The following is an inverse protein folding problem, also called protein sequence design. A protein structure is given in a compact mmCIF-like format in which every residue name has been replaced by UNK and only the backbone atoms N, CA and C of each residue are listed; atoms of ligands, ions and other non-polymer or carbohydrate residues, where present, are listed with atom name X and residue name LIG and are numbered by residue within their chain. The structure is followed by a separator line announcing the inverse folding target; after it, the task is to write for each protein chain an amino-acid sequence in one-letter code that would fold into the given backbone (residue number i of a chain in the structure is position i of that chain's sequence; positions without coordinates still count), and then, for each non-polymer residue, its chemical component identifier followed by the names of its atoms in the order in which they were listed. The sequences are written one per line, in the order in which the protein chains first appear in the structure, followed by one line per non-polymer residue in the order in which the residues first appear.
data_IF_251131771006
#
_entry.id   IF_251131771006
#
_cell.length_a   1.000
_cell.length_b   1.000
_cell.length_c   1.000
_cell.angle_alpha   90.00
_cell.angle_beta   90.00
_cell.angle_gamma   90.00
#
_symmetry.space_group_name_H-M   'P 1'
#
loop_
_entity.id
_entity.type
_entity.pdbx_description
1 polymer ?
#
# COMPACT_ATOMS: atom_id res chain seq x y z
N UNK A 1 -0.66 4.49 3.67
CA UNK A 1 0.30 4.45 2.32
C UNK A 1 -0.32 2.72 2.10
N UNK A 2 0.36 2.15 1.30
CA UNK A 2 0.29 0.75 0.73
C UNK A 2 1.68 0.03 1.31
N UNK A 3 1.96 -1.30 0.41
CA UNK A 3 3.16 -1.81 0.53
C UNK A 3 4.47 -0.98 0.19
N UNK A 4 4.62 -0.65 -0.53
CA UNK A 4 5.54 -0.51 -1.12
C UNK A 4 6.10 1.60 -0.78
N UNK A 5 5.16 2.09 -0.17
CA UNK A 5 5.08 3.67 0.24
C UNK A 5 5.69 2.69 2.31
N UNK A 6 4.86 1.58 2.52
CA UNK A 6 5.89 0.95 3.96
C UNK A 6 7.48 0.58 3.88
N UNK A 7 7.70 0.08 2.29
CA UNK A 7 8.98 -0.25 2.41
C UNK A 7 9.94 1.13 1.74
N UNK A 8 9.46 1.91 1.65
CA UNK A 8 10.04 3.17 1.22
C UNK A 8 10.43 3.95 2.79
N UNK A 9 9.81 3.99 3.42
CA UNK A 9 9.59 4.54 4.71
C UNK A 9 10.69 3.48 5.48
N UNK A 10 10.54 2.76 5.68
CA UNK A 10 11.31 1.33 6.29
C UNK A 10 12.85 1.64 6.01
N UNK A 11 12.97 2.17 4.75
CA UNK A 11 14.37 1.93 3.90
C UNK A 11 14.86 3.46 4.37
N UNK A 12 14.77 4.50 5.40
CA UNK A 12 14.98 5.20 5.70
C UNK A 12 15.69 5.62 7.06
N UNK A 13 15.45 4.27 8.09
CA UNK A 13 16.17 3.89 8.64
C UNK A 13 16.98 2.74 9.04
N UNK A 14 16.96 1.82 8.26
CA UNK A 14 17.56 0.62 7.68
C UNK A 14 17.69 -0.37 6.81
N UNK A 15 18.99 -0.72 6.43
CA UNK A 15 18.85 -1.85 5.31
C UNK A 15 18.95 -3.16 5.24
N UNK A 16 18.19 -3.59 6.69
CA UNK A 16 17.43 -4.67 7.11
C UNK A 16 16.07 -5.19 6.14
N UNK A 17 16.01 -6.62 5.17
CA UNK A 17 15.20 -7.15 4.31
C UNK A 17 14.17 -7.36 5.44
N UNK A 18 14.32 -7.72 6.58
CA UNK A 18 13.78 -8.90 7.42
C UNK A 18 12.82 -7.36 7.94
N UNK A 19 13.18 -6.51 8.19
CA UNK A 19 12.34 -5.09 9.30
C UNK A 19 11.24 -4.21 7.90
N UNK A 20 11.66 -4.21 6.65
CA UNK A 20 11.44 -3.88 5.39
C UNK A 20 9.99 -4.75 5.56
N UNK A 21 10.50 -6.45 5.39
CA UNK A 21 9.62 -7.18 4.85
C UNK A 21 8.03 -7.21 5.79
N UNK A 22 9.03 -6.68 7.50
CA UNK A 22 7.78 -6.74 8.14
C UNK A 22 7.10 -5.42 8.59
N UNK A 23 7.61 -4.40 7.96
CA UNK A 23 6.69 -3.52 7.41
C UNK A 23 5.58 -3.10 6.25
N UNK A 24 5.68 -4.05 5.35
CA UNK A 24 4.70 -4.67 4.08
C UNK A 24 3.93 -5.79 4.56
N UNK A 25 4.52 -6.56 5.94
CA UNK A 25 3.21 -7.95 5.79
C UNK A 25 1.90 -7.46 6.19
N UNK A 26 1.43 -6.83 7.00
CA UNK A 26 0.07 -6.13 7.26
C UNK A 26 -0.51 -6.51 5.83
N UNK A 27 0.17 -5.41 4.71
CA UNK A 27 -0.57 -5.23 3.24
C UNK A 27 -0.78 -6.29 2.56
N UNK A 28 0.35 -6.90 3.17
CA UNK A 28 0.35 -8.32 2.25
C UNK A 28 -0.70 -9.22 3.04
N UNK A 29 -1.04 -9.36 4.48
CA UNK A 29 -2.09 -10.15 4.85
C UNK A 29 -2.89 -10.08 4.14
N UNK A 30 -3.30 -8.86 4.03
CA UNK A 30 -5.07 -8.29 3.53
C UNK A 30 -4.86 -8.40 1.73
N UNK A 31 -3.75 -8.37 1.24
CA UNK A 31 -4.02 -8.89 -0.15
C UNK A 31 -4.55 -10.46 -0.09
N UNK A 32 -3.51 -11.27 0.70
CA UNK A 32 -3.68 -12.68 0.67
C UNK A 32 -4.63 -12.95 1.43
N UNK A 33 -6.13 -12.19 2.42
CA UNK A 33 -7.25 -11.96 3.02
C UNK A 33 -6.69 -13.42 4.19
N UNK A 34 -5.55 -12.84 4.81
CA UNK A 34 -5.66 -13.87 5.85
C UNK A 34 -5.21 -12.99 6.82
N UNK A 35 -5.18 -13.72 8.25
CA UNK A 35 -4.61 -12.76 9.54
C UNK A 35 -3.36 -13.46 10.39
N UNK A 36 -2.33 -12.84 10.97
CA UNK A 36 -1.15 -13.15 10.82
C UNK A 36 -1.38 -13.34 12.53
N UNK A 37 -1.16 -14.86 12.85
CA UNK A 37 -1.46 -15.29 14.57
C UNK A 37 -0.13 -14.43 14.96
N UNK A 38 1.13 -14.79 14.89
CA UNK A 38 2.28 -14.58 15.53
C UNK A 38 3.10 -14.15 14.78
N UNK A 39 4.09 -13.32 15.07
CA UNK A 39 5.80 -13.12 14.10
C UNK A 39 6.58 -13.78 15.48
N UNK A 40 7.01 -14.13 14.98
CA UNK A 40 8.36 -15.26 15.88
C UNK A 40 9.81 -14.46 15.38
N UNK A 41 9.89 -13.57 14.44
CA UNK A 41 11.27 -12.65 14.31
C UNK A 41 11.05 -11.84 14.70
N UNK A 42 12.20 -11.31 15.67
CA UNK A 42 12.06 -9.79 16.51
C UNK A 42 12.17 -8.70 15.17
N UNK A 43 13.05 -8.85 14.34
CA UNK A 43 12.68 -7.96 13.14
C UNK A 43 11.87 -7.76 12.40
N UNK A 44 10.91 -8.87 12.11
CA UNK A 44 9.62 -8.63 11.71
C UNK A 44 8.72 -8.13 12.16
N UNK A 45 8.53 -7.74 13.48
CA UNK A 45 7.49 -7.34 14.72
C UNK A 45 7.75 -5.87 14.35
N UNK A 46 9.81 -5.47 14.58
CA UNK A 46 9.94 -4.31 14.83
C UNK A 46 9.58 -3.79 13.02
N UNK A 47 9.34 -4.20 11.89
CA UNK A 47 8.96 -4.14 10.50
C UNK A 47 7.49 -3.53 10.98
N UNK A 48 6.26 -4.17 11.79
CA UNK A 48 5.08 -4.37 11.66
C UNK A 48 4.93 -3.42 12.83
N UNK A 49 5.63 -3.15 13.77
CA UNK A 49 5.28 -2.18 14.64
C UNK A 49 5.64 -0.65 13.85
N UNK A 50 6.63 -0.49 12.80
CA UNK A 50 6.79 0.43 12.01
C UNK A 50 5.97 0.71 11.13
N UNK A 51 5.15 -0.51 10.56
CA UNK A 51 3.97 -0.02 9.76
C UNK A 51 3.06 0.63 9.96
N UNK A 52 2.65 -0.02 11.91
CA UNK A 52 1.12 0.81 12.42
C UNK A 52 1.54 2.26 12.81
N UNK A 53 3.03 2.56 12.82
CA UNK A 53 3.28 3.81 13.08
C UNK A 53 3.63 5.14 11.89
N UNK A 54 3.49 4.31 10.89
CA UNK A 54 3.63 4.91 9.59
C UNK A 54 2.30 5.54 9.34
N UNK A 55 1.22 4.81 9.31
CA UNK A 55 0.24 4.53 8.96
C UNK A 55 -0.62 5.96 9.94
N UNK A 56 -0.16 5.63 11.59
CA UNK A 56 -1.04 6.07 11.83
C UNK A 56 -0.68 7.62 11.95
N UNK A 57 0.80 8.25 11.60
CA UNK A 57 1.48 9.62 11.05
C UNK A 57 0.99 10.13 10.19
N UNK A 58 0.41 8.89 9.15
CA UNK A 58 0.68 8.80 7.41
C UNK A 58 -1.21 9.87 7.45
N UNK A 59 -1.64 8.99 8.06
CA UNK A 59 -3.34 9.44 8.26
C UNK A 59 -3.73 10.86 8.89
N UNK A 60 -2.75 11.02 9.77
CA UNK A 60 -2.82 12.56 10.41
C UNK A 60 -2.27 13.77 9.34
N UNK A 61 -1.75 13.55 8.39
CA UNK A 61 -1.13 14.65 7.82
C UNK A 61 -2.51 15.03 7.39
N UNK A 62 -2.01 17.04 7.14
CA UNK A 62 -3.12 17.88 6.36
C UNK A 62 -3.19 17.46 4.94
N UNK A 63 -1.97 17.17 4.29
CA UNK A 63 -2.13 16.77 3.30
C UNK A 63 -2.54 15.80 2.20
N UNK A 64 -2.32 14.42 3.10
CA UNK A 64 -3.27 13.29 2.72
C UNK A 64 -4.65 13.23 3.19
N UNK A 65 -5.24 13.77 4.39
CA UNK A 65 -6.35 14.79 4.53
C UNK A 65 -7.43 15.53 3.55
N UNK A 66 -6.23 16.53 2.58
CA UNK A 66 -6.73 17.26 1.98
C UNK A 66 -7.12 16.38 0.41
N UNK A 67 -5.83 15.60 -0.04
CA UNK A 67 -6.17 14.77 -1.17
C UNK A 67 -7.35 14.30 -1.05
N UNK A 68 -7.60 13.28 -0.05
CA UNK A 68 -8.98 12.06 0.54
C UNK A 68 -9.94 12.92 0.51
N UNK A 69 -10.00 14.04 1.12
CA UNK A 69 -11.47 14.79 0.95
C UNK A 69 -11.92 15.36 -0.14
N UNK A 70 -10.84 15.96 -0.91
CA UNK A 70 -11.05 16.57 -2.52
C UNK A 70 -11.30 15.16 -3.26
N UNK A 71 -10.72 14.37 -3.38
CA UNK A 71 -11.10 13.00 -4.29
C UNK A 71 -12.15 12.59 -3.64
N UNK A 72 -12.58 11.95 -2.92
CA UNK A 72 -14.01 11.67 -2.31
C UNK A 72 -15.07 12.43 -3.11
N UNK A 73 -15.37 13.20 -2.74
CA UNK A 73 -16.06 15.07 -3.14
C UNK A 73 -16.27 14.65 -4.59
N UNK A 74 -15.24 14.52 -5.31
CA UNK A 74 -14.54 14.51 -6.76
C UNK A 74 -15.26 13.13 -7.26
N UNK A 75 -15.23 12.06 -6.98
CA UNK A 75 -16.24 11.01 -6.97
C UNK A 75 -17.28 11.11 -7.02
N UNK A 76 -18.25 11.68 -5.75
CA UNK A 76 -19.31 11.36 -5.23
C UNK A 76 -20.02 12.45 -6.64
N UNK A 77 -19.27 13.79 -7.37
CA UNK A 77 -19.75 14.54 -8.10
C UNK A 77 -19.73 14.03 -9.63
N UNK A 78 -18.84 13.11 -9.59
CA UNK A 78 -18.48 11.85 -11.03
C UNK A 78 -19.63 10.43 -10.31
N UNK A 79 -20.81 10.79 -9.90
CA UNK A 79 -21.71 9.92 -9.43
C UNK A 79 -21.38 8.83 -8.71
N UNK A 80 -20.61 8.44 -7.63
CA UNK A 80 -20.03 7.13 -7.59
C UNK A 80 -21.25 7.81 -5.75
N UNK A 81 -21.47 6.80 -4.76
CA UNK A 81 -21.70 6.68 -3.79
C UNK A 81 -20.99 7.20 -2.78
N UNK A 82 -21.67 7.57 -1.99
CA UNK A 82 -20.91 8.15 -0.64
C UNK A 82 -19.69 7.19 -0.17
N UNK A 83 -20.08 5.91 0.03
CA UNK A 83 -18.71 4.88 0.56
C UNK A 83 -18.43 4.32 -0.52
N UNK A 84 -18.87 3.80 -1.77
CA UNK A 84 -17.41 3.64 -2.68
C UNK A 84 -16.23 4.89 -2.85
N UNK A 85 -17.31 6.01 -3.12
CA UNK A 85 -16.18 7.91 -3.65
C UNK A 85 -15.11 7.27 -2.07
N UNK A 86 -15.61 7.31 -1.17
CA UNK A 86 -14.55 7.26 -0.32
C UNK A 86 -13.30 6.36 0.09
N UNK A 87 -14.10 5.18 -0.23
CA UNK A 87 -13.37 3.98 -0.32
C UNK A 87 -12.04 4.26 -1.41
N UNK A 88 -12.76 4.35 -2.31
CA UNK A 88 -11.38 4.85 -4.01
C UNK A 88 -10.45 5.70 -3.49
N UNK A 89 -11.40 6.79 -3.03
CA UNK A 89 -10.67 8.00 -2.97
C UNK A 89 -9.14 7.54 -1.95
N UNK A 90 -9.18 6.84 -0.85
CA UNK A 90 -8.69 6.85 -0.18
C UNK A 90 -7.16 5.70 -0.36
N UNK A 91 -7.91 4.52 -1.30
CA UNK A 91 -7.20 3.86 -1.77
C UNK A 91 -6.32 4.08 -2.65
N UNK A 92 -6.62 4.86 -3.91
CA UNK A 92 -6.45 5.70 -5.08
C UNK A 92 -4.82 6.37 -4.53
N UNK A 93 -5.35 7.35 -3.46
CA UNK A 93 -4.13 8.15 -3.03
C UNK A 93 -3.33 7.51 -2.85
N UNK A 94 -3.11 6.79 -1.87
CA UNK A 94 -2.44 5.36 -1.11
C UNK A 94 -1.57 5.07 -2.68
N UNK A 95 -2.51 4.68 -3.52
CA UNK A 95 -1.37 3.79 -4.24
C UNK A 95 -1.05 4.65 -5.38
N UNK A 96 -1.58 6.62 -6.14
CA UNK A 96 -0.50 7.12 -6.49
C UNK A 96 0.72 7.33 -5.49
N UNK A 97 0.54 7.80 -4.66
CA UNK A 97 1.96 7.92 -3.52
C UNK A 97 2.68 6.98 -3.97
N UNK A 98 2.07 5.28 -3.72
CA UNK A 98 3.11 4.09 -4.03
C UNK A 98 4.01 4.56 -5.39
N UNK A 99 3.19 5.13 -6.50
CA UNK A 99 3.85 4.78 -8.01
C UNK A 99 5.09 6.24 -7.87
N UNK A 100 4.63 7.16 -7.28
CA UNK A 100 5.64 8.52 -6.76
C UNK A 100 6.50 8.17 -6.37
N UNK A 101 6.47 7.21 -5.03
CA UNK A 101 7.76 6.59 -4.29
C UNK A 101 8.87 5.94 -4.77
N UNK A 102 8.34 5.64 -5.92
CA UNK A 102 9.42 4.53 -6.96
C UNK A 102 10.83 5.36 -7.34
N UNK A 103 10.37 6.97 -7.45
CA UNK A 103 11.94 7.15 -7.89
C UNK A 103 12.65 8.00 -6.39
N UNK A 104 11.97 7.07 -5.26
CA UNK A 104 13.23 7.59 -3.60
C UNK A 104 14.09 6.64 -3.79
N UNK A 105 15.20 7.34 -3.26
CA UNK A 105 16.51 6.80 -3.09
C UNK A 105 16.40 5.13 -2.68
N UNK A 106 17.07 4.37 -3.18
CA UNK A 106 17.20 2.76 -2.38
C UNK A 106 15.79 2.11 -1.86
N UNK A 107 14.54 3.10 -2.19
CA UNK A 107 13.41 1.89 -2.24
C UNK A 107 12.78 0.85 -3.08
N UNK A 108 13.01 1.26 -4.26
CA UNK A 108 12.98 -0.44 -5.29
C UNK A 108 14.01 -1.39 -4.57
N UNK A 109 15.42 -1.03 -4.27
CA UNK A 109 16.12 -1.84 -3.77
C UNK A 109 15.12 -2.75 -2.70
N UNK A 110 15.56 -1.94 -1.56
CA UNK A 110 14.90 -2.43 -0.68
C UNK A 110 13.24 -3.08 -0.57
N UNK A 111 12.16 -2.50 -1.62
CA UNK A 111 11.57 -3.81 -1.51
C UNK A 111 11.69 -5.14 -2.37
N UNK A 112 12.29 -4.79 -3.14
CA UNK A 112 13.25 -6.23 -3.62
C UNK A 112 13.75 -7.44 -2.73
N UNK A 113 14.92 -7.03 -2.52
CA UNK A 113 15.38 -7.66 -0.82
C UNK A 113 14.87 -7.87 -0.16
N UNK A 114 13.79 -7.33 0.97
CA UNK A 114 12.25 -7.80 1.45
C UNK A 114 11.85 -8.90 0.70
N UNK A 115 11.11 -9.20 -0.46
CA UNK A 115 10.84 -10.33 -1.18
C UNK A 115 11.14 -11.60 -1.37
N UNK A 116 12.79 -11.39 -1.90
CA UNK A 116 13.99 -12.10 -1.90
C UNK A 116 14.34 -12.62 -0.70
N UNK A 117 13.96 -11.89 0.79
CA UNK A 117 14.41 -12.95 2.34
C UNK A 117 13.28 -13.15 2.43
N UNK A 118 11.70 -12.70 1.88
CA UNK A 118 10.74 -13.74 2.25
C UNK A 118 10.54 -15.34 1.80
N UNK A 119 11.60 -15.40 1.40
CA UNK A 119 11.90 -16.65 0.84
C UNK A 119 13.07 -17.79 1.66
N UNK A 120 13.40 -16.97 2.31
CA UNK A 120 14.65 -17.77 3.63
C UNK A 120 13.80 -18.68 4.23
N UNK A 121 13.83 -20.09 4.87
CA UNK A 121 13.60 -20.59 5.40
C UNK A 121 13.06 -20.00 6.86
N UNK A 122 14.43 -18.89 7.42
CA UNK A 122 13.76 -18.62 9.06
C UNK A 122 13.06 -17.54 8.92
N UNK A 123 12.80 -16.99 7.91
CA UNK A 123 11.88 -15.95 7.68
C UNK A 123 10.29 -16.50 7.22
N UNK A 124 10.67 -17.13 6.56
CA UNK A 124 9.04 -18.10 6.06
C UNK A 124 8.48 -18.77 7.39
N UNK A 125 9.58 -19.26 8.43
CA UNK A 125 8.64 -19.90 9.17
C UNK A 125 8.50 -19.18 10.47
N UNK A 126 8.81 -17.99 10.30
CA UNK A 126 8.83 -16.92 11.67
C UNK A 126 7.21 -16.11 11.61
N UNK A 127 6.45 -16.49 10.46
CA UNK A 127 5.24 -15.87 9.71
C UNK A 127 4.33 -17.00 10.65
N UNK A 128 3.39 -17.05 11.47
CA UNK A 128 2.40 -17.98 11.45
C UNK A 128 1.19 -17.36 11.20
N UNK A 129 0.47 -17.97 10.52
CA UNK A 129 -0.89 -17.57 9.31
C UNK A 129 -2.25 -18.21 10.55
N UNK A 130 -3.03 -17.62 10.76
CA UNK A 130 -4.61 -18.04 11.67
C UNK A 130 -4.90 -19.47 10.43
N UNK A 131 -4.54 -18.84 9.37
CA UNK A 131 -5.32 -20.12 8.26
C UNK A 131 -4.61 -21.09 7.88
N UNK A 132 -4.29 -22.07 7.57
CA UNK A 132 -3.73 -23.13 7.15
C UNK A 132 -3.80 -23.00 5.43
N UNK A 133 -4.83 -22.19 4.88
CA UNK A 133 -4.91 -21.84 3.41
C UNK A 133 -3.83 -20.61 2.96
N UNK A 134 -3.70 -20.11 3.84
CA UNK A 134 -2.57 -18.55 3.76
C UNK A 134 -1.37 -18.93 3.80
N UNK A 135 -0.92 -19.55 4.00
CA UNK A 135 0.65 -20.02 3.47
C UNK A 135 0.51 -20.36 2.21
N UNK A 136 -0.29 -21.66 1.47
CA UNK A 136 -0.15 -21.33 0.58
C UNK A 136 -0.56 -19.97 -0.36
N UNK A 137 -1.08 -18.88 -0.32
CA UNK A 137 -1.61 -17.88 -0.75
C UNK A 137 -0.23 -16.80 -0.38
N UNK A 138 -0.19 -16.88 0.31
CA UNK A 138 1.23 -15.97 0.70
C UNK A 138 2.51 -16.40 -0.35
N UNK A 139 2.79 -17.83 -0.35
CA UNK A 139 3.85 -18.38 -1.51
C UNK A 139 2.96 -17.63 -2.57
N UNK A 140 1.64 -17.86 -3.75
CA UNK A 140 1.54 -17.45 -4.75
C UNK A 140 1.43 -15.91 -4.64
N UNK A 141 1.73 -15.14 -3.63
CA UNK A 141 1.26 -13.90 -3.57
C UNK A 141 3.34 -13.34 -3.59
N UNK A 142 3.78 -13.86 -3.62
CA UNK A 142 5.64 -13.65 -3.23
C UNK A 142 5.83 -13.84 -4.59
N UNK A 143 5.71 -15.02 -5.13
CA UNK A 143 6.23 -15.36 -6.52
C UNK A 143 5.54 -14.24 -7.71
N UNK A 144 4.21 -14.19 -7.48
CA UNK A 144 3.69 -12.88 -8.25
C UNK A 144 4.34 -11.40 -8.06
N UNK A 145 4.78 -11.28 -6.72
CA UNK A 145 4.93 -9.84 -6.86
C UNK A 145 6.52 -10.03 -7.35
N UNK A 146 7.45 -11.08 -6.95
CA UNK A 146 8.57 -11.05 -7.58
C UNK A 146 8.73 -11.13 -9.00
N UNK A 147 8.53 -11.82 -9.82
CA UNK A 147 7.93 -11.63 -11.05
C UNK A 147 7.78 -10.33 -11.98
N UNK A 148 6.56 -10.06 -11.12
CA UNK A 148 5.65 -8.06 -11.49
C UNK A 148 7.62 -7.24 -10.92
N UNK A 149 8.41 -7.83 -10.18
CA UNK A 149 9.16 -6.82 -9.54
C UNK A 149 8.59 -5.34 -9.15
N UNK A 150 9.04 -3.83 -8.71
CA UNK A 150 8.63 -2.85 -8.69
C UNK A 150 7.07 -2.51 -9.32
N UNK A 151 6.45 -2.15 -8.22
CA UNK A 151 4.91 -1.93 -8.72
C UNK A 151 4.86 -0.50 -9.80
N UNK A 152 5.63 -0.81 -11.10
CA UNK A 152 5.52 0.46 -11.95
C UNK A 152 4.37 0.93 -12.29
N UNK A 153 3.57 -0.28 -12.40
CA UNK A 153 1.95 -0.19 -12.80
C UNK A 153 1.52 1.12 -12.15
N UNK A 154 1.52 1.44 -10.74
CA UNK A 154 1.06 2.62 -10.14
C UNK A 154 1.72 3.86 -10.58
N UNK A 155 2.57 3.87 -12.01
CA UNK A 155 2.60 4.99 -12.21
C UNK A 155 1.43 5.21 -13.24
N UNK A 156 0.72 4.31 -13.56
CA UNK A 156 -0.12 4.87 -14.88
C UNK A 156 -1.84 4.44 -14.16
N UNK A 157 -2.72 5.45 -14.69
CA UNK A 157 -4.36 6.10 -14.29
C UNK A 157 -4.55 4.77 -14.14
N UNK A 158 -4.91 4.18 -15.46
CA UNK A 158 -5.83 2.75 -15.66
C UNK A 158 -5.20 1.36 -14.64
N UNK A 159 -4.02 1.32 -14.31
CA UNK A 159 -3.47 0.23 -13.36
C UNK A 159 -3.80 0.67 -11.97
N UNK A 160 -3.83 1.90 -11.50
CA UNK A 160 -4.77 2.50 -10.56
C UNK A 160 -5.60 2.12 -9.99
N UNK A 161 -6.93 2.36 -11.02
CA UNK A 161 -7.55 2.23 -10.99
C UNK A 161 -8.14 0.78 -11.24
N UNK A 162 -7.61 0.10 -11.49
CA UNK A 162 -7.98 -1.73 -11.12
C UNK A 162 -7.42 -1.88 -10.08
N UNK A 163 -6.32 -1.43 -9.79
CA UNK A 163 -5.55 -1.48 -7.98
C UNK A 163 -6.99 -1.04 -7.09
N UNK A 164 -7.74 -0.23 -7.31
CA UNK A 164 -8.73 0.35 -6.60
C UNK A 164 -9.73 -0.51 -6.67
N UNK A 165 -10.30 -1.02 -8.02
CA UNK A 165 -11.77 -1.83 -7.57
C UNK A 165 -11.09 -3.27 -7.45
N UNK A 166 -9.94 -3.91 -7.56
CA UNK A 166 -9.59 -5.17 -6.43
C UNK A 166 -9.85 -5.14 -5.08
N UNK A 167 -9.57 -3.64 -4.79
CA UNK A 167 -9.24 -3.65 -3.46
C UNK A 167 -10.74 -3.29 -2.69
N UNK A 168 -11.42 -2.80 -3.39
CA UNK A 168 -12.66 -2.60 -3.00
C UNK A 168 -13.72 -3.63 -3.14
N UNK A 169 -13.38 -4.96 -4.28
CA UNK A 169 -14.13 -6.24 -4.49
C UNK A 169 -14.54 -6.65 -3.49
N UNK A 170 -15.82 -7.25 -3.11
CA UNK A 170 -16.42 -7.54 -2.46
C UNK A 170 -16.97 -7.59 -0.81
N UNK A 171 -16.52 -5.60 -0.83
CA UNK A 171 -17.02 -4.66 0.40
C UNK A 171 -18.48 -4.30 0.12
N UNK A 172 -18.97 -5.33 0.61
CA UNK A 172 -20.94 -4.55 0.71
C UNK A 172 -20.98 -3.29 0.24
N UNK A 173 -20.32 -2.56 1.59
CA UNK A 173 -20.74 -1.13 1.36
C UNK A 173 -19.69 -0.06 0.42
N UNK A 174 -18.82 -0.50 0.11
CA UNK A 174 -17.43 -0.27 -0.85
C UNK A 174 -17.73 -0.59 -2.28
N UNK A 175 -18.80 -1.23 -2.70
CA UNK A 175 -19.18 -1.95 -3.79
C UNK A 175 -19.11 -0.91 -5.05
N UNK A 176 -18.46 -0.92 -6.23
CA UNK A 176 -18.49 0.06 -7.29
C UNK A 176 -19.38 -0.69 -8.61
N UNK A 177 -20.44 0.13 -9.05
CA UNK A 177 -21.20 -0.83 -10.28
C UNK A 177 -20.37 -0.44 -11.55
N UNK A 178 -21.03 -0.97 -12.46
CA UNK A 178 -20.49 -1.82 -13.72
C UNK A 178 -19.46 0.00 -14.81
N UNK A 179 -20.13 0.78 -14.34
CA UNK A 179 -19.83 2.17 -15.20
C UNK A 179 -19.07 3.11 -13.96
N UNK A 180 -18.78 2.43 -12.81
CA UNK A 180 -17.88 2.78 -12.05
C UNK A 180 -15.79 3.07 -12.66
N UNK A 181 -15.46 2.04 -13.06
CA UNK A 181 -14.27 1.90 -13.85
C UNK A 181 -13.60 3.26 -14.45
N UNK A 182 -14.57 3.69 -15.47
CA UNK A 182 -14.37 4.85 -16.24
C UNK A 182 -14.09 6.15 -15.70
N UNK A 183 -14.99 6.22 -14.37
CA UNK A 183 -15.48 7.22 -13.45
C UNK A 183 -14.37 7.27 -12.63
N UNK A 184 -13.75 5.98 -12.57
CA UNK A 184 -12.26 6.37 -11.06
C UNK A 184 -11.23 6.17 -11.91
N UNK A 185 -11.30 5.98 -12.76
CA UNK A 185 -10.08 6.25 -13.78
C UNK A 185 -9.73 7.40 -14.33
N UNK A 186 -10.90 8.22 -14.93
CA UNK A 186 -10.66 9.63 -14.87
C UNK A 186 -10.87 10.17 -13.86
N UNK A 187 -10.96 9.82 -12.72
CA UNK A 187 -10.59 10.96 -11.54
C UNK A 187 -8.95 10.73 -11.27
N UNK A 188 -8.44 9.18 -11.34
CA UNK A 188 -6.87 9.10 -11.10
C UNK A 188 -6.23 9.68 -11.77
N UNK A 189 -6.65 9.92 -13.33
CA UNK A 189 -5.78 10.92 -14.24
C UNK A 189 -5.79 12.09 -13.38
N UNK A 190 -6.88 12.85 -12.96
CA UNK A 190 -6.93 14.37 -12.75
C UNK A 190 -6.33 14.49 -11.19
N UNK A 191 -6.19 13.51 -10.27
CA UNK A 191 -5.67 13.68 -8.93
C UNK A 191 -3.71 13.29 -9.36
N UNK A 192 -3.24 12.63 -10.16
CA UNK A 192 -2.00 11.87 -10.01
C UNK A 192 -1.00 13.36 -10.15
N UNK A 193 -1.33 14.18 -10.92
CA UNK A 193 -0.54 15.44 -11.17
C UNK A 193 -0.57 16.03 -9.56
N UNK A 194 -1.78 16.09 -8.96
CA UNK A 194 -1.95 17.08 -7.65
C UNK A 194 -1.20 16.04 -6.30
N UNK A 195 -1.25 14.96 -6.69
CA UNK A 195 -0.75 13.87 -5.37
C UNK A 195 1.13 14.09 -5.79
N UNK A 196 1.48 14.07 -7.11
CA UNK A 196 2.70 13.74 -6.63
C UNK A 196 3.23 15.45 -6.38
N UNK A 197 2.73 16.70 -6.70
CA UNK A 197 3.21 17.56 -6.02
C UNK A 197 3.13 18.02 -4.92
N UNK A 198 2.09 17.09 -4.11
CA UNK A 198 2.06 17.02 -2.45
C UNK A 198 3.38 15.54 -1.67
N UNK A 199 3.79 14.70 -2.66
CA UNK A 199 4.47 14.15 -2.72
C UNK A 199 6.07 14.90 -1.52
N UNK A 200 6.63 15.50 -1.72
CA UNK A 200 7.70 16.37 -0.80
C UNK A 200 7.35 16.53 0.16
N UNK A 201 5.93 17.12 0.35
CA UNK A 201 5.30 17.96 1.88
C UNK A 201 5.23 16.86 2.71
N UNK A 202 4.35 15.47 1.84
CA UNK A 202 3.68 14.21 2.73
C UNK A 202 5.28 13.58 2.84
N UNK A 203 6.81 13.63 2.69
CA UNK A 203 7.57 12.66 3.13
C UNK A 203 8.38 13.23 4.06
N UNK A 204 8.24 14.74 3.78
CA UNK A 204 9.18 15.70 4.63
C UNK A 204 8.25 15.82 6.32
N UNK A 205 6.88 15.87 6.15
CA UNK A 205 6.25 15.55 7.40
C UNK A 205 6.17 13.83 8.06
N UNK A 206 6.26 13.52 6.97
CA UNK A 206 6.23 11.92 7.71
C UNK A 206 7.32 11.72 7.91
N UNK A 207 8.72 11.90 7.66
CA UNK A 207 9.89 11.87 8.25
C UNK A 207 10.12 12.42 9.58
N UNK A 208 9.43 13.76 9.62
CA UNK A 208 9.19 14.01 11.01
C UNK A 208 9.04 13.41 12.40
N UNK A 209 7.93 12.66 11.68
CA UNK A 209 7.27 11.95 12.68
C UNK A 209 7.52 10.70 13.18
N UNK A 210 8.34 9.94 12.02
CA UNK A 210 8.30 8.53 12.40
C UNK A 210 9.91 8.36 12.13
N UNK A 211 10.83 9.11 11.91
CA UNK A 211 12.39 9.04 12.74
C UNK A 211 13.00 9.70 13.60
#
# INVERSE_FOLDING_TARGET
MNYFGHACVANWSTDSPAVVLGAMLPDFAAMVRARIASLQSGRLREGAALHQRTDAAFHRLAEFRRLYRDGARALEERGLGRGPARGAAHVGVELLLDGELLDQPGAQTAYLDALRAASRPELARAIHWRSPDAARRWVNLLDRLREAGAPLGYRTPGRVAEGIERALHGRRHLQLDDEAPGRVAGWVGDAQPRVRAAVPRILAALRAEVT
#
